data_IF_742417397875
#
_entry.id   IF_742417397875
#
_cell.length_a   1.000
_cell.length_b   1.000
_cell.length_c   1.000
_cell.angle_alpha   90.00
_cell.angle_beta   90.00
_cell.angle_gamma   90.00
#
_symmetry.space_group_name_H-M   'P 1'
#
loop_
_entity.id
_entity.type
_entity.pdbx_description
1 polymer ?
#
# COMPACT_ATOMS: atom_id res chain seq x y z
N UNK A 1 -16.15 12.47 19.92
CA UNK A 1 -16.49 11.62 18.31
C UNK A 1 -16.32 12.80 17.11
N UNK A 2 -15.14 11.85 16.50
CA UNK A 2 -14.64 12.42 15.37
C UNK A 2 -16.28 12.81 14.30
N UNK A 3 -16.20 14.10 13.97
CA UNK A 3 -16.69 14.70 12.50
C UNK A 3 -16.96 13.46 11.57
N UNK A 4 -15.95 12.79 11.39
CA UNK A 4 -15.56 11.90 10.21
C UNK A 4 -16.31 10.43 9.75
N UNK A 5 -16.93 9.88 11.25
CA UNK A 5 -18.10 8.88 11.08
C UNK A 5 -19.16 9.12 11.02
N UNK A 6 -19.65 10.66 10.87
CA UNK A 6 -21.41 10.64 10.26
C UNK A 6 -21.35 10.93 9.17
N UNK A 7 -20.56 10.96 8.14
CA UNK A 7 -20.65 11.64 6.47
C UNK A 7 -20.16 10.14 5.96
N UNK A 8 -19.25 9.63 6.58
CA UNK A 8 -18.85 8.00 5.70
C UNK A 8 -20.07 6.72 5.33
N UNK A 9 -20.61 6.39 4.31
CA UNK A 9 -22.16 5.54 3.72
C UNK A 9 -21.42 4.41 4.54
N UNK A 10 -20.35 4.17 4.62
CA UNK A 10 -20.31 2.78 5.19
C UNK A 10 -20.51 2.62 6.60
N UNK A 11 -20.25 3.81 7.47
CA UNK A 11 -20.28 3.59 9.19
C UNK A 11 -22.66 3.83 8.75
N UNK A 12 -22.40 4.22 8.13
CA UNK A 12 -24.41 4.44 8.15
C UNK A 12 -25.28 3.03 8.13
N UNK A 13 -24.76 2.32 6.77
CA UNK A 13 -24.88 1.18 6.70
C UNK A 13 -25.12 0.34 7.76
N UNK A 14 -24.08 -0.12 8.85
CA UNK A 14 -23.69 -0.74 9.26
C UNK A 14 -23.78 -0.59 10.52
N UNK A 15 -24.14 -1.99 11.73
CA UNK A 15 -24.83 -1.66 12.98
C UNK A 15 -23.82 -0.95 13.80
N UNK A 16 -23.66 0.04 14.89
CA UNK A 16 -23.02 0.46 15.90
C UNK A 16 -21.26 -0.43 16.22
N UNK A 17 -22.06 -1.31 16.68
CA UNK A 17 -21.19 -2.29 17.54
C UNK A 17 -19.77 -2.94 16.05
N UNK A 18 -20.36 -2.80 14.96
CA UNK A 18 -19.31 -2.91 13.86
C UNK A 18 -18.51 -1.77 14.06
N UNK A 19 -18.25 -0.40 13.66
CA UNK A 19 -17.91 0.54 13.46
C UNK A 19 -16.10 0.58 14.25
N UNK A 20 -16.18 0.59 15.63
CA UNK A 20 -14.70 -0.36 15.80
C UNK A 20 -13.83 -0.87 14.90
N UNK A 21 -14.61 -1.92 14.37
CA UNK A 21 -13.56 -2.94 14.02
C UNK A 21 -13.86 -2.69 12.23
N UNK A 22 -14.43 -1.84 12.22
CA UNK A 22 -14.20 -1.00 10.64
C UNK A 22 -13.26 -0.31 10.70
N UNK A 23 -13.15 0.32 12.03
CA UNK A 23 -12.11 1.48 11.81
C UNK A 23 -10.76 0.92 12.34
N UNK A 24 -11.02 -0.10 12.57
CA UNK A 24 -9.04 -0.84 12.56
C UNK A 24 -8.58 -1.37 11.61
N UNK A 25 -9.73 -1.73 10.79
CA UNK A 25 -9.15 -2.40 9.74
C UNK A 25 -8.98 -1.17 8.38
N UNK A 26 -9.53 -0.26 8.67
CA UNK A 26 -9.65 1.16 7.94
C UNK A 26 -10.16 0.96 6.26
N UNK A 27 -11.25 0.15 6.47
CA UNK A 27 -12.35 0.12 5.41
C UNK A 27 -13.16 1.55 5.07
N UNK A 28 -13.32 2.47 6.20
CA UNK A 28 -13.36 4.08 5.72
C UNK A 28 -12.45 4.46 4.96
N UNK A 29 -11.34 4.13 4.55
CA UNK A 29 -10.34 4.54 4.07
C UNK A 29 -9.48 3.95 3.27
N UNK A 30 -10.57 3.83 1.91
CA UNK A 30 -10.86 2.97 0.51
C UNK A 30 -9.42 3.18 0.20
N UNK A 31 -8.69 4.54 -0.37
CA UNK A 31 -7.15 4.64 -0.90
C UNK A 31 -5.90 3.68 -0.21
N UNK A 32 -5.70 2.79 0.88
CA UNK A 32 -4.68 2.22 1.43
C UNK A 32 -4.66 1.19 0.93
N UNK A 33 -6.33 0.08 0.93
CA UNK A 33 -6.07 -0.74 -0.65
C UNK A 33 -6.16 -0.97 -1.42
N UNK A 34 -6.48 0.69 -2.26
CA UNK A 34 -6.21 1.06 -3.65
C UNK A 34 -4.77 1.19 -3.83
N UNK A 35 -4.10 1.66 -3.10
CA UNK A 35 -2.66 2.05 -2.99
C UNK A 35 -1.81 0.37 -3.66
N UNK A 36 -2.19 -0.31 -2.63
CA UNK A 36 -1.80 -1.99 -2.44
C UNK A 36 -2.26 -2.63 -3.77
N UNK A 37 -3.56 -2.68 -4.46
CA UNK A 37 -4.01 -3.16 -5.58
C UNK A 37 -3.28 -2.27 -6.72
N UNK A 38 -2.81 -1.60 -6.66
CA UNK A 38 -2.79 -0.27 -8.09
C UNK A 38 -1.38 -0.93 -8.75
N UNK A 39 -0.56 -0.96 -7.87
CA UNK A 39 0.93 -2.11 -8.97
C UNK A 39 0.54 -3.73 -9.36
N UNK A 40 -0.12 -4.18 -9.17
CA UNK A 40 -1.07 -5.01 -9.64
C UNK A 40 -2.12 -4.91 -11.06
N UNK A 41 -2.83 -4.07 -10.72
CA UNK A 41 -3.57 -2.99 -11.93
C UNK A 41 -2.74 -2.85 -13.04
N UNK A 42 -1.64 -2.11 -12.66
CA UNK A 42 -1.05 -1.92 -13.67
C UNK A 42 -0.36 -3.07 -14.48
N UNK A 43 -0.12 -4.19 -13.93
CA UNK A 43 0.55 -5.28 -14.41
C UNK A 43 -0.73 -5.70 -15.34
N UNK A 44 -1.90 -5.89 -14.53
CA UNK A 44 -2.90 -6.99 -15.31
C UNK A 44 -3.55 -6.17 -16.44
N UNK A 45 -3.43 -4.32 -16.15
CA UNK A 45 -3.95 -3.73 -17.91
C UNK A 45 -2.79 -3.67 -18.69
N UNK A 46 -1.59 -4.27 -18.83
CA UNK A 46 -0.49 -4.60 -19.03
C UNK A 46 -0.39 -6.11 -20.17
N UNK A 47 -1.51 -6.48 -19.67
CA UNK A 47 -1.71 -8.00 -20.56
C UNK A 47 -2.38 -7.82 -21.98
N UNK A 48 -2.42 -6.71 -22.74
CA UNK A 48 -3.13 -6.58 -24.14
C UNK A 48 -4.61 -7.31 -23.96
N UNK A 49 -4.72 -8.08 -22.94
CA UNK A 49 -6.85 -8.28 -22.75
C UNK A 49 -7.03 -8.04 -21.55
N UNK A 50 -7.46 -7.23 -21.47
CA UNK A 50 -7.87 -6.66 -20.07
C UNK A 50 -9.33 -7.58 -20.08
N UNK A 51 -10.08 -7.33 -21.19
CA UNK A 51 -11.15 -8.62 -20.90
C UNK A 51 -11.51 -9.66 -21.25
N UNK A 52 -10.45 -10.46 -21.12
CA UNK A 52 -10.75 -12.01 -21.06
C UNK A 52 -11.07 -12.36 -19.88
N UNK A 53 -11.67 -13.21 -19.23
CA UNK A 53 -12.20 -13.75 -18.18
C UNK A 53 -10.90 -14.25 -17.49
N UNK A 54 -9.99 -14.78 -17.72
CA UNK A 54 -8.63 -15.00 -16.52
C UNK A 54 -8.46 -13.48 -16.20
N UNK A 55 -7.94 -12.41 -16.95
CA UNK A 55 -7.47 -10.80 -16.22
C UNK A 55 -8.85 -10.66 -15.22
N UNK A 56 -10.01 -11.16 -15.88
CA UNK A 56 -11.38 -10.08 -14.50
C UNK A 56 -11.08 -11.40 -13.17
N UNK A 57 -10.85 -12.38 -13.32
CA UNK A 57 -11.01 -13.25 -12.25
C UNK A 57 -9.52 -13.17 -11.50
N UNK A 58 -8.21 -12.43 -11.93
CA UNK A 58 -7.22 -12.34 -11.39
C UNK A 58 -7.60 -10.75 -10.68
N UNK A 59 -7.98 -9.96 -11.84
CA UNK A 59 -8.99 -8.48 -11.04
C UNK A 59 -9.36 -9.00 -9.68
N UNK A 60 -10.47 -9.38 -9.43
CA UNK A 60 -10.80 -9.87 -8.60
C UNK A 60 -10.67 -10.67 -7.58
N UNK A 61 -9.49 -11.42 -7.85
CA UNK A 61 -8.78 -12.07 -6.89
C UNK A 61 -7.59 -11.17 -5.98
N UNK A 62 -7.31 -10.13 -6.49
CA UNK A 62 -6.08 -9.39 -6.49
C UNK A 62 -6.87 -8.11 -5.37
N UNK A 63 -8.04 -7.94 -5.86
CA UNK A 63 -8.60 -7.02 -5.93
C UNK A 63 -9.18 -7.01 -4.34
N UNK A 64 -9.57 -8.24 -3.83
CA UNK A 64 -10.40 -8.51 -2.74
C UNK A 64 -8.99 -8.69 -1.95
N UNK A 65 -7.90 -9.53 -2.36
CA UNK A 65 -6.73 -10.02 -1.68
C UNK A 65 -6.42 -8.53 -0.84
N UNK A 66 -6.38 -7.55 -1.73
CA UNK A 66 -5.53 -6.34 -1.42
C UNK A 66 -6.57 -5.70 -0.12
N UNK A 67 -7.95 -5.86 0.24
CA UNK A 67 -8.73 -5.33 0.60
C UNK A 67 -8.40 -5.74 2.12
N UNK A 68 -8.07 -7.76 1.68
CA UNK A 68 -7.91 -8.11 3.16
C UNK A 68 -6.77 -8.18 3.87
N UNK A 69 -5.61 -7.99 3.04
CA UNK A 69 -4.05 -8.00 3.76
C UNK A 69 -3.33 -6.65 3.60
N UNK A 70 -4.10 -5.53 3.28
CA UNK A 70 -4.54 -4.19 3.66
C UNK A 70 -4.97 -3.85 5.34
N UNK A 71 -5.84 -4.70 5.48
CA UNK A 71 -6.86 -4.42 6.86
C UNK A 71 -5.84 -5.27 7.94
N UNK A 72 -5.52 -6.75 7.54
CA UNK A 72 -4.41 -7.29 8.42
C UNK A 72 -3.52 -6.60 8.51
N UNK A 73 -2.63 -5.36 7.70
CA UNK A 73 -1.30 -4.57 7.68
C UNK A 73 -2.25 -3.61 9.03
N UNK A 74 -3.23 -3.38 8.78
CA UNK A 74 -3.53 -2.02 9.82
C UNK A 74 -3.55 -2.60 10.78
N UNK A 75 -4.40 -3.73 11.33
CA UNK A 75 -4.49 -4.50 12.65
C UNK A 75 -2.76 -4.53 13.44
N UNK A 76 -1.88 -4.94 12.69
CA UNK A 76 -0.52 -5.96 13.13
C UNK A 76 0.36 -3.71 13.40
N UNK A 77 -0.09 -3.30 12.48
CA UNK A 77 0.31 -1.97 12.91
C UNK A 77 -0.28 -1.25 14.39
N UNK A 78 -1.23 -1.31 14.16
CA UNK A 78 -1.88 -0.65 15.58
C UNK A 78 -1.92 -1.75 16.55
N UNK A 79 -1.39 -2.86 16.82
CA UNK A 79 -0.98 -3.57 17.60
C UNK A 79 0.40 -3.42 17.83
N UNK A 80 1.74 -2.97 17.08
CA UNK A 80 2.54 -2.81 17.67
C UNK A 80 2.60 -1.34 17.94
N UNK A 81 2.07 -0.32 17.55
CA UNK A 81 2.12 0.96 17.94
C UNK A 81 1.28 1.20 19.20
N UNK A 82 0.84 0.47 20.00
CA UNK A 82 -0.37 0.75 20.77
C UNK A 82 0.24 1.74 21.35
N UNK A 83 1.17 1.67 22.11
CA UNK A 83 1.65 2.61 23.09
C UNK A 83 2.20 4.28 22.23
N UNK A 84 2.89 4.24 21.60
CA UNK A 84 2.88 5.35 20.20
C UNK A 84 1.57 6.01 20.66
N UNK A 85 0.78 5.29 20.09
CA UNK A 85 -0.90 5.86 19.43
C UNK A 85 -1.47 6.58 20.89
N UNK A 86 -1.43 5.88 21.77
CA UNK A 86 -2.11 6.71 23.12
C UNK A 86 -1.06 7.99 23.22
N UNK A 87 -0.25 8.03 22.83
CA UNK A 87 0.24 9.38 22.90
C UNK A 87 0.66 10.34 22.26
N UNK A 88 0.03 9.82 20.83
CA UNK A 88 -0.16 10.82 19.64
C UNK A 88 -1.61 11.26 19.26
N UNK A 89 -1.70 12.82 19.34
CA UNK A 89 -2.60 13.75 19.44
C UNK A 89 -3.91 12.67 18.11
N UNK A 90 -3.20 13.02 17.34
CA UNK A 90 -4.03 12.01 15.99
C UNK A 90 -4.45 10.31 16.17
N UNK A 91 -4.08 9.80 16.48
CA UNK A 91 -3.73 8.44 16.86
C UNK A 91 -4.51 7.74 18.24
N UNK A 92 -4.40 8.57 19.02
CA UNK A 92 -5.40 8.26 20.15
C UNK A 92 -6.24 7.62 20.35
N UNK A 93 -7.00 8.42 19.90
CA UNK A 93 -8.66 7.31 19.62
C UNK A 93 -8.67 6.25 18.68
N UNK A 94 -7.69 5.78 17.87
CA UNK A 94 -7.92 4.32 17.26
C UNK A 94 -8.05 3.52 18.47
N UNK A 95 -9.02 2.40 17.21
CA UNK A 95 -9.83 1.86 18.52
C UNK A 95 -8.68 0.50 19.30
N UNK A 96 -7.53 0.30 19.49
CA UNK A 96 -6.46 -0.39 20.27
C UNK A 96 -6.12 0.44 21.34
N UNK A 97 -5.42 1.79 20.63
CA UNK A 97 -5.39 3.07 21.48
C UNK A 97 -6.41 3.44 22.60
N UNK A 98 -7.79 3.18 22.05
CA UNK A 98 -8.72 4.25 23.06
C UNK A 98 -9.37 2.58 23.97
N UNK A 99 -8.97 1.69 24.05
CA UNK A 99 -9.29 0.14 24.18
C UNK A 99 -10.95 0.01 23.98
N UNK A 100 -11.08 0.53 22.94
CA UNK A 100 -12.48 0.13 22.15
C UNK A 100 -12.77 -1.17 21.38
N UNK A 101 -11.77 -1.69 21.18
CA UNK A 101 -11.36 -3.22 20.90
C UNK A 101 -10.08 -3.87 21.78
N UNK A 102 -9.97 -5.15 22.79
CA UNK A 102 -9.24 -5.64 23.15
C UNK A 102 -8.29 -6.63 21.86
N UNK A 103 -7.08 -6.82 22.57
CA UNK A 103 -6.02 -7.03 21.98
C UNK A 103 -6.31 -8.52 21.20
N UNK A 104 -7.27 -9.22 22.36
CA UNK A 104 -7.49 -10.62 22.19
C UNK A 104 -8.09 -10.57 20.98
N UNK A 105 -9.42 -9.87 20.58
CA UNK A 105 -10.59 -9.77 19.76
C UNK A 105 -9.60 -9.05 18.44
N UNK A 106 -8.64 -8.35 18.86
CA UNK A 106 -8.00 -7.89 17.65
C UNK A 106 -6.95 -8.87 16.80
N UNK A 107 -6.39 -10.05 17.44
CA UNK A 107 -5.58 -11.06 17.07
C UNK A 107 -6.45 -11.78 16.60
N UNK A 108 -7.70 -12.03 16.78
CA UNK A 108 -8.74 -13.15 16.13
C UNK A 108 -9.04 -12.78 14.69
N UNK A 109 -9.00 -11.62 14.93
CA UNK A 109 -9.70 -11.05 13.63
C UNK A 109 -8.51 -10.73 12.57
N UNK A 110 -7.46 -10.72 13.03
CA UNK A 110 -5.93 -10.65 12.63
C UNK A 110 -5.68 -12.11 11.95
N UNK A 111 -6.01 -13.23 12.96
CA UNK A 111 -5.85 -14.34 12.20
C UNK A 111 -6.39 -14.84 11.23
N UNK A 112 -8.01 -14.20 11.44
CA UNK A 112 -8.93 -14.85 10.47
C UNK A 112 -8.79 -14.04 8.90
N UNK A 113 -8.33 -12.85 9.17
CA UNK A 113 -7.81 -12.05 7.59
C UNK A 113 -6.86 -12.80 7.07
N UNK A 114 -6.18 -13.06 7.78
CA UNK A 114 -4.42 -13.93 7.49
C UNK A 114 -5.06 -15.23 6.79
N UNK A 115 -5.80 -16.35 7.35
CA UNK A 115 -6.66 -17.29 6.91
C UNK A 115 -6.73 -17.01 5.77
N UNK A 116 -8.08 -16.26 5.07
CA UNK A 116 -8.86 -15.34 4.12
C UNK A 116 -7.96 -15.33 3.17
N UNK A 117 -7.00 -14.42 3.76
CA UNK A 117 -5.27 -14.31 2.63
C UNK A 117 -4.90 -15.18 1.86
N UNK A 118 -4.43 -16.07 2.70
CA UNK A 118 -4.05 -16.88 2.25
C UNK A 118 -4.94 -17.99 1.45
N UNK A 119 -6.14 -18.11 1.95
CA UNK A 119 -7.05 -19.02 0.98
C UNK A 119 -7.41 -18.04 -0.65
N UNK A 120 -7.05 -16.98 -0.22
CA UNK A 120 -7.40 -16.19 -1.92
C UNK A 120 -5.74 -16.31 -2.18
N UNK A 121 -4.65 -16.64 -1.89
CA UNK A 121 -3.10 -16.76 -2.14
C UNK A 121 -3.15 -18.03 -2.79
N UNK A 122 -3.39 -19.51 -2.50
CA UNK A 122 -3.44 -20.24 -2.93
C UNK A 122 -4.12 -21.06 -4.27
N UNK A 123 -5.47 -20.02 -4.63
CA UNK A 123 -6.13 -19.57 -5.56
C UNK A 123 -5.18 -19.43 -6.80
N UNK A 124 -4.08 -18.73 -7.14
CA UNK A 124 -3.03 -17.70 -7.59
C UNK A 124 -2.55 -19.32 -8.56
N UNK A 125 -1.51 -19.18 -9.50
CA UNK A 125 -0.23 -20.50 -9.46
C UNK A 125 0.85 -20.19 -8.96
N UNK A 126 1.15 -21.71 -8.77
CA UNK A 126 3.14 -21.93 -8.05
C UNK A 126 4.02 -20.41 -7.64
N UNK A 127 4.57 -19.72 -8.99
CA UNK A 127 4.66 -18.69 -9.05
C UNK A 127 4.83 -17.49 -8.15
N UNK A 128 3.07 -17.15 -8.23
CA UNK A 128 2.74 -16.09 -7.36
C UNK A 128 2.71 -16.60 -5.90
N UNK A 129 2.21 -17.89 -5.51
CA UNK A 129 2.42 -18.21 -4.16
C UNK A 129 3.78 -18.02 -3.43
N UNK A 130 4.61 -18.32 -4.28
CA UNK A 130 5.90 -18.62 -3.51
C UNK A 130 6.32 -16.88 -3.59
N UNK A 131 6.14 -16.37 -4.59
CA UNK A 131 5.88 -14.36 -4.49
C UNK A 131 5.44 -13.96 -3.34
N UNK A 132 4.50 -14.76 -2.92
CA UNK A 132 3.98 -13.98 -1.46
C UNK A 132 3.90 -14.21 -0.44
N UNK A 133 4.96 -15.53 -0.65
CA UNK A 133 5.53 -16.11 1.01
C UNK A 133 7.05 -15.47 0.79
N UNK A 134 7.44 -14.90 -0.48
CA UNK A 134 8.89 -14.75 -0.20
C UNK A 134 8.59 -13.32 0.52
N UNK A 135 8.43 -12.39 0.40
CA UNK A 135 7.72 -10.84 0.78
C UNK A 135 7.03 -10.71 2.11
N UNK A 136 6.54 -12.04 2.27
CA UNK A 136 5.47 -11.86 4.06
C UNK A 136 6.50 -11.44 4.95
N UNK A 137 7.97 -11.72 5.28
CA UNK A 137 9.09 -11.19 6.00
C UNK A 137 8.75 -10.08 6.33
N UNK A 138 9.47 -9.33 5.29
CA UNK A 138 9.26 -8.10 5.03
C UNK A 138 7.90 -7.09 5.35
N UNK A 139 7.18 -7.89 5.06
CA UNK A 139 6.12 -7.35 5.17
C UNK A 139 5.81 -7.10 7.08
N UNK A 140 6.48 -8.07 7.50
CA UNK A 140 5.55 -8.25 9.09
C UNK A 140 7.10 -7.60 9.87
N UNK A 141 8.39 -7.16 9.05
CA UNK A 141 8.88 -6.44 9.96
C UNK A 141 9.01 -4.63 9.55
N UNK A 142 8.27 -4.30 8.38
CA UNK A 142 7.86 -2.93 8.03
C UNK A 142 7.21 -2.20 8.86
N UNK A 143 6.23 -2.37 10.03
CA UNK A 143 5.48 -1.61 10.77
C UNK A 143 7.09 -1.36 12.27
N UNK A 144 7.72 -2.03 12.54
CA UNK A 144 9.39 -1.71 12.95
C UNK A 144 9.83 -0.99 12.18
N UNK A 145 10.07 -0.65 11.06
CA UNK A 145 10.91 0.13 10.23
C UNK A 145 11.17 1.61 10.59
N UNK A 146 10.10 2.20 11.21
CA UNK A 146 10.62 3.45 11.73
C UNK A 146 11.25 3.63 12.90
N UNK A 147 11.43 3.03 13.64
CA UNK A 147 12.47 2.68 14.78
C UNK A 147 13.91 2.10 14.84
N UNK A 148 14.45 1.96 13.67
CA UNK A 148 15.90 1.67 13.27
C UNK A 148 16.19 1.63 11.86
N UNK A 149 15.33 2.28 11.05
CA UNK A 149 15.81 2.26 9.69
C UNK A 149 15.52 3.73 9.18
N UNK A 150 17.05 4.22 8.80
CA UNK A 150 16.86 5.86 8.43
C UNK A 150 15.44 6.71 7.42
N UNK A 151 15.33 5.76 6.40
CA UNK A 151 14.53 6.00 5.25
C UNK A 151 12.97 4.55 5.19
N UNK A 152 12.26 4.80 6.58
CA UNK A 152 11.28 3.37 6.67
C UNK A 152 10.54 3.80 5.44
N UNK A 153 9.99 4.65 4.60
CA UNK A 153 9.28 5.20 3.53
C UNK A 153 9.58 3.98 2.56
N UNK A 154 11.08 3.77 2.66
CA UNK A 154 11.41 2.83 1.42
C UNK A 154 11.30 1.28 1.97
N UNK A 155 11.33 0.90 2.76
CA UNK A 155 10.75 -0.68 2.94
C UNK A 155 8.97 -1.09 2.89
N UNK A 156 8.55 0.46 3.03
CA UNK A 156 6.98 0.74 2.56
C UNK A 156 6.71 0.46 0.83
N UNK A 157 7.61 1.01 0.80
CA UNK A 157 7.68 1.21 -1.10
C UNK A 157 7.83 -0.49 -1.64
N UNK A 158 9.12 -1.60 -1.03
CA UNK A 158 9.58 -2.38 -0.91
C UNK A 158 8.38 -2.96 -1.27
N UNK A 159 7.29 -3.58 -0.17
CA UNK A 159 6.33 -4.17 0.38
C UNK A 159 5.34 -3.65 -0.42
N UNK A 160 4.94 -2.34 -0.65
CA UNK A 160 3.26 -2.58 -1.39
C UNK A 160 3.51 -2.60 -2.85
N UNK A 161 4.82 -2.15 -3.47
CA UNK A 161 5.05 -2.95 -4.82
C UNK A 161 5.42 -4.04 -5.40
N UNK A 162 5.59 -4.98 -4.28
CA UNK A 162 6.25 -6.23 -4.54
C UNK A 162 5.01 -6.86 -5.49
N UNK A 163 3.53 -6.05 -5.39
CA UNK A 163 2.25 -6.53 -5.89
C UNK A 163 2.74 -7.29 -7.71
N UNK A 164 3.44 -6.13 -8.20
CA UNK A 164 3.66 -6.14 -9.13
C UNK A 164 4.64 -7.36 -9.99
N UNK A 165 5.06 -8.26 -9.04
CA UNK A 165 5.77 -9.45 -9.02
C UNK A 165 4.70 -10.57 -9.07
N UNK A 166 4.21 -10.82 -8.24
CA UNK A 166 3.13 -11.38 -7.99
C UNK A 166 1.77 -11.77 -9.17
N UNK A 167 1.60 -10.41 -9.45
CA UNK A 167 0.92 -9.77 -10.15
C UNK A 167 1.18 -10.54 -11.58
N UNK A 168 2.22 -10.04 -12.41
CA UNK A 168 3.29 -10.75 -13.23
C UNK A 168 3.24 -12.28 -13.42
N UNK A 169 3.32 -12.81 -12.13
CA UNK A 169 3.78 -14.18 -12.23
C UNK A 169 2.20 -15.08 -12.31
N UNK A 170 1.40 -14.43 -11.62
CA UNK A 170 -0.27 -14.42 -11.82
C UNK A 170 -0.83 -14.65 -13.15
N UNK A 171 -0.25 -14.21 -13.79
CA UNK A 171 -0.63 -13.77 -15.32
C UNK A 171 0.28 -14.43 -15.97
N UNK A 172 1.24 -15.29 -16.09
CA UNK A 172 2.18 -15.99 -16.26
C UNK A 172 2.21 -15.41 -18.25
N UNK A 173 1.94 -14.32 -17.97
CA UNK A 173 1.77 -13.56 -19.50
C UNK A 173 3.58 -13.49 -20.08
N UNK A 174 3.85 -12.99 -21.37
CA UNK A 174 4.68 -13.29 -21.92
C UNK A 174 5.49 -11.29 -21.70
N UNK A 175 5.03 -11.05 -21.02
CA UNK A 175 5.61 -9.12 -20.69
C UNK A 175 7.10 -9.56 -19.60
N UNK A 176 8.13 -9.39 -20.44
CA UNK A 176 9.47 -9.38 -20.49
C UNK A 176 9.29 -8.60 -18.62
N UNK A 177 10.24 -9.74 -17.65
CA UNK A 177 10.71 -9.29 -16.40
C UNK A 177 11.48 -8.14 -16.57
N UNK A 178 11.87 -7.71 -17.41
CA UNK A 178 12.90 -6.30 -17.01
C UNK A 178 11.77 -5.48 -17.05
N UNK A 179 10.54 -4.98 -17.92
CA UNK A 179 9.49 -4.03 -18.23
C UNK A 179 9.52 -3.98 -16.78
N UNK A 180 8.45 -5.45 -16.20
CA UNK A 180 7.95 -5.47 -14.64
C UNK A 180 9.19 -4.99 -13.84
N UNK A 181 10.31 -4.84 -13.97
CA UNK A 181 11.08 -4.78 -13.12
C UNK A 181 11.35 -2.74 -13.17
N UNK A 182 11.11 -2.39 -14.32
CA UNK A 182 11.17 -1.08 -14.94
C UNK A 182 10.19 -0.16 -14.47
N UNK A 183 8.57 -1.44 -14.04
CA UNK A 183 7.40 -0.92 -13.30
C UNK A 183 7.69 -0.45 -11.93
N UNK A 184 8.16 -1.37 -11.42
CA UNK A 184 8.57 -2.01 -9.78
C UNK A 184 9.46 -0.12 -8.99
N UNK A 185 10.37 -0.20 -10.30
CA UNK A 185 11.15 1.06 -9.54
C UNK A 185 10.36 2.38 -9.82
N UNK A 186 9.81 1.94 -10.36
CA UNK A 186 9.03 3.41 -11.02
C UNK A 186 7.91 3.44 -9.82
N UNK A 187 7.21 2.83 -9.72
CA UNK A 187 6.08 2.81 -8.29
C UNK A 187 6.74 2.51 -7.07
N UNK A 188 8.37 2.15 -6.54
CA UNK A 188 9.04 2.75 -5.37
C UNK A 188 9.14 4.25 -5.34
N UNK A 189 9.80 4.89 -6.84
CA UNK A 189 9.53 6.76 -6.38
C UNK A 189 8.46 6.95 -6.26
N UNK A 190 7.27 6.51 -6.52
CA UNK A 190 5.87 7.03 -6.69
C UNK A 190 5.42 7.06 -5.11
N UNK A 191 5.96 6.00 -4.56
CA UNK A 191 5.62 5.76 -2.84
C UNK A 191 6.42 6.01 -2.17
N UNK A 192 7.57 6.68 -2.20
CA UNK A 192 8.48 7.57 -1.40
C UNK A 192 8.01 9.07 -1.71
N UNK A 193 7.50 9.23 -2.75
CA UNK A 193 6.82 10.69 -2.91
C UNK A 193 5.43 11.13 -1.98
N UNK A 194 4.54 9.85 -2.65
CA UNK A 194 3.47 10.41 -1.69
C UNK A 194 3.37 9.97 0.20
N UNK A 195 4.57 8.92 0.23
CA UNK A 195 4.48 8.84 1.65
C UNK A 195 4.92 9.84 2.61
N UNK A 196 6.22 10.18 1.90
CA UNK A 196 6.87 11.59 2.61
C UNK A 196 5.99 12.78 2.56
N UNK A 197 5.28 13.12 1.43
CA UNK A 197 4.10 13.83 1.64
C UNK A 197 3.19 13.66 2.99
N UNK A 198 2.81 12.34 3.34
CA UNK A 198 2.17 12.14 4.40
C UNK A 198 2.87 12.11 5.60
N UNK A 199 4.33 11.54 5.26
CA UNK A 199 4.39 11.97 6.37
C UNK A 199 4.86 13.10 7.35
N UNK A 200 4.47 14.76 6.14
CA UNK A 200 5.15 15.96 6.81
C UNK A 200 3.73 16.14 7.91
N UNK A 201 2.52 15.15 8.03
CA UNK A 201 1.61 15.69 9.00
C UNK A 201 2.23 15.18 10.36
N UNK A 202 2.85 14.19 10.53
CA UNK A 202 3.58 13.32 11.85
C UNK A 202 5.10 13.17 12.26
N UNK A 203 5.35 14.90 11.12
CA UNK A 203 6.95 15.45 11.45
C UNK A 203 7.18 15.41 12.90
N UNK A 204 6.18 16.81 13.80
CA UNK A 204 6.85 17.15 14.87
C UNK A 204 6.64 15.64 16.24
N UNK A 205 5.71 15.19 15.51
CA UNK A 205 5.26 14.18 16.85
C UNK A 205 6.40 12.99 16.35
N UNK A 206 6.71 12.40 15.29
CA UNK A 206 7.80 11.26 15.13
C UNK A 206 9.45 11.93 15.25
N UNK A 207 9.79 13.87 15.85
CA UNK A 207 10.39 13.87 16.15
C UNK A 207 10.80 14.01 17.37
N UNK A 208 9.06 14.59 18.08
CA UNK A 208 9.70 13.94 19.48
C UNK A 208 9.35 12.87 20.49
N UNK A 209 9.43 11.36 19.52
CA UNK A 209 9.38 10.48 19.83
C UNK A 209 10.66 9.42 19.03
N UNK A 210 11.37 10.39 18.92
CA UNK A 210 12.70 9.74 17.92
C UNK A 210 12.54 9.02 17.20
N UNK A 211 11.51 9.21 16.35
CA UNK A 211 11.33 8.35 14.73
C UNK A 211 11.86 8.27 13.80
N UNK A 212 12.57 7.27 12.89
CA UNK A 212 12.72 8.12 11.49
C UNK A 212 12.09 8.08 10.66
N UNK A 213 11.88 9.90 9.87
CA UNK A 213 11.04 9.53 8.94
C UNK A 213 11.81 9.92 7.72
N UNK A 214 11.56 9.96 6.37
CA UNK A 214 12.11 11.16 5.09
C UNK A 214 11.92 12.16 5.51
N UNK A 215 10.93 13.28 5.90
CA UNK A 215 10.83 14.54 6.40
C UNK A 215 11.98 14.90 7.29
N UNK A 216 12.18 14.30 8.62
CA UNK A 216 12.83 14.43 9.25
C UNK A 216 14.55 14.11 8.34
N UNK A 217 14.88 13.38 7.40
CA UNK A 217 16.14 13.08 7.01
C UNK A 217 16.66 13.97 5.83
N UNK A 218 15.43 14.36 5.38
CA UNK A 218 15.61 15.27 4.35
C UNK A 218 14.88 17.05 4.90
N UNK A 219 14.27 16.96 6.02
CA UNK A 219 14.18 18.19 6.25
C UNK A 219 14.30 19.16 5.67
N UNK A 220 14.35 20.52 5.36
CA UNK A 220 14.51 21.84 4.44
C UNK A 220 14.39 21.33 2.89
N UNK A 221 15.27 20.19 2.91
CA UNK A 221 15.29 19.27 1.37
C UNK A 221 14.12 18.54 0.59
N UNK A 222 13.62 18.19 1.52
CA UNK A 222 12.23 17.47 1.47
C UNK A 222 11.81 18.03 0.17
N UNK A 223 11.28 19.15 -0.14
CA UNK A 223 10.74 19.65 -1.78
C UNK A 223 12.07 18.56 -3.01
N UNK A 224 13.13 19.33 -2.72
CA UNK A 224 13.68 18.59 -3.40
C UNK A 224 13.72 17.34 -3.93
N UNK A 225 13.76 16.32 -2.94
CA UNK A 225 13.84 15.01 -2.97
C UNK A 225 12.40 14.90 -3.47
N UNK A 226 11.24 15.12 -3.11
CA UNK A 226 10.08 14.90 -3.61
C UNK A 226 9.89 15.05 -5.18
N UNK A 227 10.72 16.31 -5.64
CA UNK A 227 10.49 16.36 -7.36
C UNK A 227 11.44 15.57 -7.86
N UNK A 228 12.04 15.04 -7.26
CA UNK A 228 13.08 14.22 -7.56
C UNK A 228 12.86 12.89 -7.98
N UNK A 229 12.24 12.55 -7.13
CA UNK A 229 11.33 11.13 -7.12
C UNK A 229 9.97 11.02 -8.27
N UNK A 230 9.03 12.29 -8.09
CA UNK A 230 8.43 12.22 -9.34
C UNK A 230 9.04 12.45 -10.64
N UNK A 231 9.95 12.98 -10.60
CA UNK A 231 10.53 12.82 -12.15
C UNK A 231 11.15 11.71 -12.58
N UNK A 232 11.47 10.69 -11.83
CA UNK A 232 12.39 9.83 -11.82
C UNK A 232 11.30 8.53 -11.72
N UNK A 233 10.25 9.07 -11.22
CA UNK A 233 8.91 7.98 -11.72
C UNK A 233 8.64 8.23 -13.30
N UNK A 234 8.43 9.15 -13.35
CA UNK A 234 7.67 9.90 -14.86
C UNK A 234 8.72 8.97 -15.88
N UNK A 235 10.21 9.24 -15.62
CA UNK A 235 10.98 8.80 -16.92
C UNK A 235 10.97 7.42 -16.39
N UNK A 236 10.53 7.06 -15.41
CA UNK A 236 10.75 5.16 -15.84
C UNK A 236 9.25 4.59 -16.19
N UNK A 237 8.50 5.41 -16.18
CA UNK A 237 6.97 5.15 -16.54
C UNK A 237 6.87 5.35 -18.08
N UNK A 238 7.32 5.94 -18.90
CA UNK A 238 7.68 6.15 -19.64
C UNK A 238 8.39 5.11 -20.54
N UNK A 239 9.61 4.73 -20.09
CA UNK A 239 10.71 3.95 -20.11
C UNK A 239 9.78 2.37 -19.93
N UNK A 240 9.11 1.99 -19.23
CA UNK A 240 8.00 1.23 -19.33
C UNK A 240 7.19 1.02 -20.74
N UNK A 241 6.76 1.80 -20.67
CA UNK A 241 5.96 2.13 -21.75
C UNK A 241 6.65 2.09 -22.99
N UNK A 242 7.52 2.29 -23.34
CA UNK A 242 8.35 2.14 -24.73
C UNK A 242 8.65 0.61 -24.17
N UNK A 243 9.03 -0.12 -23.53
CA UNK A 243 9.44 -1.49 -23.38
C UNK A 243 8.52 -2.67 -23.93
N UNK A 244 7.38 -1.96 -24.11
CA UNK A 244 5.97 -2.54 -24.41
C UNK A 244 5.58 -1.89 -25.37
N UNK A 245 5.96 -1.09 -26.38
CA UNK A 245 5.57 -1.04 -27.48
C UNK A 245 3.73 -0.25 -27.19
N UNK A 246 3.79 0.98 -25.65
CA UNK A 246 2.17 1.29 -26.14
C UNK A 246 2.02 2.34 -27.00
N UNK A 247 3.22 2.71 -27.92
CA UNK A 247 3.05 3.72 -28.23
C UNK A 247 2.72 5.37 -28.02
N UNK A 248 2.93 6.67 -28.98
CA UNK A 248 3.05 7.88 -28.70
C UNK A 248 1.95 8.46 -27.79
N UNK A 249 1.07 7.61 -28.37
CA UNK A 249 -0.20 8.52 -27.50
C UNK A 249 -0.03 8.34 -25.80
N UNK A 250 0.17 6.95 -25.26
CA UNK A 250 0.92 6.76 -24.53
C UNK A 250 1.86 8.24 -23.05
N UNK A 251 2.88 8.00 -24.37
CA UNK A 251 3.66 8.53 -23.95
C UNK A 251 3.67 10.60 -24.05
N UNK A 252 2.47 10.50 -24.41
CA UNK A 252 2.20 11.95 -24.38
C UNK A 252 1.07 11.96 -23.23
N UNK A 253 0.53 11.19 -22.85
CA UNK A 253 -0.54 11.19 -21.82
C UNK A 253 0.10 11.50 -20.60
N UNK A 254 0.98 10.57 -20.33
CA UNK A 254 2.64 10.70 -18.95
C UNK A 254 3.11 11.92 -18.68
N UNK A 255 3.37 12.60 -20.31
CA UNK A 255 4.18 13.74 -19.92
C UNK A 255 3.33 14.33 -19.40
N UNK A 256 1.80 15.03 -20.15
CA UNK A 256 0.82 16.24 -19.74
C UNK A 256 0.58 15.16 -18.34
N UNK A 257 0.02 14.51 -17.89
CA UNK A 257 0.09 14.02 -16.39
C UNK A 257 1.26 14.62 -15.89
N UNK A 258 2.59 14.44 -16.19
CA UNK A 258 3.53 14.83 -15.11
C UNK A 258 3.66 16.32 -15.15
N UNK A 259 3.45 17.16 -16.19
CA UNK A 259 3.64 18.84 -15.79
C UNK A 259 2.34 19.46 -15.14
N UNK A 260 0.70 18.55 -14.81
CA UNK A 260 -0.25 18.48 -13.62
C UNK A 260 0.80 19.01 -12.43
N UNK A 261 1.03 18.07 -12.11
CA UNK A 261 2.00 17.25 -10.71
C UNK A 261 3.22 17.90 -10.47
#
# INVERSE_FOLDING_TARGET
>A
MNKDYKDNLIFKLLPPFTHSYLSLVRLDKPIGFLLLFYPIGFVLASSGNIMSNNVLILFLIFFLGSIIMRSAGCIVNDLIDTDIDKKVVRTKNRALASSKISTKNALILLLTLLVIGFLILIQLNYEAIILGIVITPLIALYPLAKRFFILPQFILALTYNWGCFIGWAALGSNIPFSSIFILYLSLIFWTLAYDTIYATQDEKEDRNLNLYSSTLLFGSKKVIFLNLMIITKYFLIIFYGSSLDFGFIFNILVITISLIN
#
